data_IF_516519707009
#
_entry.id   IF_516519707009
#
_cell.length_a   1.000
_cell.length_b   1.000
_cell.length_c   1.000
_cell.angle_alpha   90.00
_cell.angle_beta   90.00
_cell.angle_gamma   90.00
#
_symmetry.space_group_name_H-M   'P 1'
#
loop_
_entity.id
_entity.type
_entity.pdbx_description
1 polymer ?
#
# COMPACT_ATOMS: atom_id res chain seq x y z
N UNK A 1 13.59 -9.72 7.98
CA UNK A 1 13.75 -9.70 6.64
C UNK A 1 14.67 -8.73 6.13
N UNK A 2 15.57 -9.26 4.78
CA UNK A 2 16.28 -8.01 3.97
C UNK A 2 15.55 -7.93 2.71
N UNK A 3 16.02 -6.63 1.73
CA UNK A 3 15.52 -6.70 0.17
C UNK A 3 15.54 -7.76 -0.58
N UNK A 4 16.20 -8.80 -0.91
CA UNK A 4 16.31 -9.88 -1.21
C UNK A 4 15.09 -11.04 -0.72
N UNK A 5 15.28 -10.86 0.35
CA UNK A 5 14.69 -12.32 1.08
C UNK A 5 12.95 -11.76 0.52
N UNK A 6 12.64 -10.57 0.40
CA UNK A 6 11.23 -9.76 0.38
C UNK A 6 10.87 -10.33 -0.62
N UNK A 7 11.70 -9.90 -2.28
CA UNK A 7 11.34 -10.45 -3.64
C UNK A 7 11.22 -11.64 -3.84
N UNK A 8 11.83 -12.59 -3.08
CA UNK A 8 11.22 -14.07 -2.97
C UNK A 8 10.28 -14.52 -2.44
N UNK A 9 9.10 -13.37 -2.27
CA UNK A 9 8.17 -14.11 -1.42
C UNK A 9 6.85 -13.28 -2.74
N UNK A 10 5.54 -13.79 -2.49
CA UNK A 10 4.43 -13.10 -3.33
C UNK A 10 3.85 -12.91 -2.05
N UNK A 11 2.71 -11.98 -2.38
CA UNK A 11 1.49 -11.60 -1.31
C UNK A 11 1.01 -11.88 -0.09
N UNK A 12 0.77 -13.63 -0.48
CA UNK A 12 0.41 -14.66 0.12
C UNK A 12 1.29 -15.11 1.16
N UNK A 13 2.35 -15.44 0.76
CA UNK A 13 3.75 -16.00 1.48
C UNK A 13 4.11 -14.78 1.94
N UNK A 14 3.76 -13.26 2.14
CA UNK A 14 3.99 -12.10 3.05
C UNK A 14 3.17 -12.17 3.94
N UNK A 15 1.80 -12.42 3.51
CA UNK A 15 1.23 -12.49 4.75
C UNK A 15 0.81 -13.43 5.61
N UNK A 16 1.34 -14.60 5.22
CA UNK A 16 1.81 -15.78 6.17
C UNK A 16 2.62 -15.86 7.19
N UNK A 17 4.01 -14.82 6.47
CA UNK A 17 4.96 -14.50 7.97
C UNK A 17 4.48 -13.79 8.86
N UNK A 18 3.32 -12.27 8.09
CA UNK A 18 3.23 -11.48 9.31
C UNK A 18 2.36 -12.29 10.20
N UNK A 19 1.38 -13.00 9.25
CA UNK A 19 0.78 -14.25 10.48
C UNK A 19 0.84 -15.25 11.70
N UNK A 20 2.53 -16.05 11.68
CA UNK A 20 3.34 -16.28 12.33
C UNK A 20 3.92 -15.67 12.92
N UNK A 21 4.48 -14.38 12.98
CA UNK A 21 4.78 -13.56 13.78
C UNK A 21 6.84 -13.30 13.21
N UNK A 22 7.06 -14.05 12.48
CA UNK A 22 8.34 -14.36 11.30
C UNK A 22 8.59 -12.77 11.03
N UNK A 23 7.84 -11.78 10.34
CA UNK A 23 8.06 -10.61 10.00
C UNK A 23 7.05 -9.69 10.75
N UNK A 24 7.02 -8.60 11.41
CA UNK A 24 6.40 -7.50 11.05
C UNK A 24 5.27 -6.94 9.51
N UNK A 25 4.33 -6.32 9.92
CA UNK A 25 4.11 -5.89 8.59
C UNK A 25 4.63 -4.21 8.56
N UNK A 26 5.13 -3.64 9.93
CA UNK A 26 6.02 -2.27 9.78
C UNK A 26 7.17 -2.38 9.12
N UNK A 27 7.75 -3.73 9.02
CA UNK A 27 9.23 -4.31 8.51
C UNK A 27 8.79 -4.60 7.25
N UNK A 28 7.79 -5.10 6.48
CA UNK A 28 7.45 -4.63 5.26
C UNK A 28 6.95 -3.81 4.74
N UNK A 29 6.30 -2.49 5.63
CA UNK A 29 6.34 -1.53 4.69
C UNK A 29 7.67 -0.63 4.91
N UNK A 30 8.48 -0.53 5.66
CA UNK A 30 9.31 -0.06 5.47
C UNK A 30 10.36 -0.43 4.17
N UNK A 31 10.45 -1.85 4.50
CA UNK A 31 11.13 -2.53 2.76
C UNK A 31 10.37 -1.79 1.59
N UNK A 32 9.07 -1.93 1.34
CA UNK A 32 8.49 -1.41 0.67
C UNK A 32 8.64 -0.37 0.11
N UNK A 33 8.71 0.87 1.38
CA UNK A 33 9.25 2.11 0.81
C UNK A 33 10.90 2.65 0.54
N UNK A 34 11.55 1.53 1.28
CA UNK A 34 12.75 1.87 0.61
C UNK A 34 12.98 1.38 -1.03
N UNK A 35 12.49 0.35 -1.58
CA UNK A 35 12.18 -0.32 -2.45
C UNK A 35 11.84 1.33 -3.66
N UNK A 36 10.57 1.59 -3.25
CA UNK A 36 10.22 2.91 -3.95
C UNK A 36 10.82 3.74 -3.81
N UNK A 37 11.80 4.46 -2.81
CA UNK A 37 12.78 5.28 -2.98
C UNK A 37 13.80 4.64 -3.95
N UNK A 38 14.26 3.74 -4.01
CA UNK A 38 15.39 3.65 -4.54
C UNK A 38 14.73 3.21 -6.23
N UNK A 39 13.92 2.86 -6.65
CA UNK A 39 13.34 2.37 -7.72
C UNK A 39 12.66 3.62 -8.57
N UNK A 40 12.05 4.58 -8.03
CA UNK A 40 10.73 5.21 -8.22
C UNK A 40 11.28 6.40 -9.11
N UNK A 41 12.84 6.95 -8.77
CA UNK A 41 13.51 7.93 -9.85
C UNK A 41 13.33 7.49 -11.32
N UNK A 42 13.87 6.25 -11.15
CA UNK A 42 14.49 5.31 -12.87
C UNK A 42 12.89 4.93 -13.56
N UNK A 43 11.73 4.89 -12.50
CA UNK A 43 10.37 4.16 -13.44
C UNK A 43 9.60 5.47 -12.87
N UNK A 44 9.69 6.43 -12.11
CA UNK A 44 8.20 7.34 -12.28
C UNK A 44 6.61 6.27 -12.20
N UNK A 45 6.88 5.34 -11.64
CA UNK A 45 5.64 4.64 -11.58
C UNK A 45 4.72 4.89 -10.32
N UNK A 46 5.48 5.22 -8.97
CA UNK A 46 4.33 5.88 -7.47
C UNK A 46 4.25 7.24 -8.15
N UNK A 47 2.88 7.91 -7.81
CA UNK A 47 2.60 9.50 -8.05
C UNK A 47 2.77 10.09 -6.83
N UNK A 48 2.02 9.36 -5.87
CA UNK A 48 1.82 10.06 -4.38
C UNK A 48 2.49 8.90 -3.79
N UNK A 49 2.80 9.35 -2.66
CA UNK A 49 3.35 8.44 -1.34
C UNK A 49 2.70 8.82 -0.15
N UNK A 50 2.49 7.45 0.24
CA UNK A 50 0.71 7.73 1.57
C UNK A 50 1.55 7.09 3.17
N UNK A 51 2.30 7.09 3.04
CA UNK A 51 2.96 6.30 4.30
C UNK A 51 2.20 7.27 5.86
N UNK A 52 1.88 8.20 5.62
CA UNK A 52 0.86 8.62 7.26
C UNK A 52 0.04 7.85 7.16
N UNK A 53 -0.94 7.52 5.98
CA UNK A 53 -2.10 6.71 6.12
C UNK A 53 -1.67 4.70 6.44
N UNK A 54 -0.62 4.41 5.62
CA UNK A 54 -0.31 3.33 6.07
C UNK A 54 0.01 3.07 7.33
N UNK A 55 0.98 4.01 8.17
CA UNK A 55 1.32 3.49 9.31
C UNK A 55 -0.01 3.83 10.57
N UNK A 56 -0.67 5.22 9.84
CA UNK A 56 -2.27 5.11 11.11
C UNK A 56 -2.99 3.72 10.83
N UNK A 57 -2.65 2.94 9.77
CA UNK A 57 -3.78 2.07 9.68
C UNK A 57 -2.76 0.92 10.37
N UNK A 58 -1.48 0.53 10.42
CA UNK A 58 -0.59 -0.26 11.16
C UNK A 58 -1.34 0.37 12.60
N UNK A 59 -1.17 1.37 12.70
CA UNK A 59 -1.34 1.87 14.65
C UNK A 59 -2.25 1.50 15.46
N UNK A 60 -3.54 1.19 13.78
CA UNK A 60 -4.87 1.28 14.61
C UNK A 60 -5.69 -0.32 14.72
N UNK A 61 -4.60 -0.71 13.98
CA UNK A 61 -4.61 -2.67 13.75
C UNK A 61 -4.94 -3.01 12.77
N UNK A 62 -4.64 -3.88 11.83
CA UNK A 62 -5.03 -4.19 10.54
C UNK A 62 -6.13 -5.59 10.93
N UNK A 63 -7.07 -5.63 9.79
CA UNK A 63 -8.36 -6.64 10.18
C UNK A 63 -7.36 -7.76 9.52
N UNK A 64 -7.78 -8.91 10.12
CA UNK A 64 -7.36 -10.50 10.17
C UNK A 64 -7.67 -11.09 8.75
N UNK A 65 -7.40 -10.62 7.40
CA UNK A 65 -7.80 -10.88 6.11
C UNK A 65 -6.13 -11.59 5.79
N UNK A 66 -6.30 -12.17 4.24
CA UNK A 66 -5.99 -13.39 3.89
C UNK A 66 -4.36 -12.33 3.55
N UNK A 67 -4.67 -11.25 3.17
CA UNK A 67 -3.70 -10.49 3.28
C UNK A 67 -3.00 -9.17 3.70
N UNK A 68 -3.13 -9.65 5.15
CA UNK A 68 -3.46 -8.84 6.51
C UNK A 68 -1.30 -8.20 6.35
N UNK A 69 -1.16 -7.30 6.54
CA UNK A 69 0.31 -6.47 6.87
C UNK A 69 0.82 -6.51 5.74
N UNK A 70 0.62 -6.72 4.24
CA UNK A 70 0.71 -6.47 2.61
C UNK A 70 1.07 -5.17 2.37
N UNK A 71 2.13 -4.83 2.21
CA UNK A 71 1.83 -3.02 1.86
C UNK A 71 1.50 -3.47 0.35
N UNK A 72 0.95 -2.43 -0.18
CA UNK A 72 0.07 -2.16 -1.46
C UNK A 72 -0.03 -0.92 -2.30
N UNK A 73 0.07 -1.06 -3.70
CA UNK A 73 -0.31 0.22 -4.27
C UNK A 73 -1.25 0.32 -4.92
N UNK A 74 -2.06 1.35 -5.20
CA UNK A 74 -3.45 1.67 -5.67
C UNK A 74 -2.75 1.90 -7.06
N UNK A 75 -3.87 1.86 -8.15
CA UNK A 75 -3.40 2.56 -9.49
C UNK A 75 -4.08 4.11 -9.66
N UNK A 76 -3.69 4.83 -9.86
CA UNK A 76 -4.23 6.44 -10.00
C UNK A 76 -5.35 6.50 -10.90
N UNK A 77 -6.17 5.66 -11.33
CA UNK A 77 -7.08 5.81 -12.19
C UNK A 77 -7.89 4.80 -11.68
N UNK A 78 -9.50 5.45 -11.60
CA UNK A 78 -11.01 4.92 -10.71
C UNK A 78 -11.04 4.51 -9.72
N UNK A 79 -9.90 4.57 -9.05
CA UNK A 79 -10.02 3.72 -7.97
C UNK A 79 -9.80 4.86 -7.06
N UNK A 80 -10.58 5.37 -5.92
CA UNK A 80 -10.27 6.33 -4.67
C UNK A 80 -9.95 6.28 -3.44
N UNK A 81 -9.23 6.77 -2.92
CA UNK A 81 -8.87 6.92 -1.24
C UNK A 81 -9.55 7.87 -1.30
N UNK A 82 -10.12 8.10 -0.10
CA UNK A 82 -11.00 9.43 0.26
C UNK A 82 -10.06 10.54 1.02
N UNK A 83 -10.69 11.65 0.23
CA UNK A 83 -9.50 12.61 0.51
C UNK A 83 -8.19 12.82 0.04
N UNK A 84 -7.36 11.49 -1.02
CA UNK A 84 -6.31 11.83 -1.16
C UNK A 84 -6.44 12.02 -2.89
N UNK A 85 -5.67 12.66 -3.41
CA UNK A 85 -5.97 13.09 -4.72
C UNK A 85 -5.80 12.21 -5.49
N UNK A 86 -6.94 11.77 -7.06
CA UNK A 86 -7.09 10.93 -7.66
C UNK A 86 -6.92 11.43 -9.77
N UNK A 87 -5.68 11.69 -9.91
CA UNK A 87 -4.90 12.41 -10.99
C UNK A 87 -5.30 11.76 -12.27
N UNK A 88 -5.61 10.45 -12.66
CA UNK A 88 -5.96 9.45 -13.38
C UNK A 88 -4.97 9.70 -14.81
N UNK A 89 -3.95 10.64 -14.31
CA UNK A 89 -2.71 10.36 -15.69
C UNK A 89 -3.26 12.03 -16.43
N UNK A 90 -4.10 12.61 -15.64
CA UNK A 90 -5.09 13.97 -16.27
C UNK A 90 -4.64 15.29 -15.54
N UNK A 91 -4.04 16.25 -16.07
CA UNK A 91 -3.78 17.99 -15.45
C UNK A 91 -5.40 18.02 -15.01
N UNK A 92 -6.25 18.00 -16.12
CA UNK A 92 -7.63 18.59 -15.70
C UNK A 92 -7.93 17.93 -14.13
N UNK A 93 -7.68 17.01 -13.76
CA UNK A 93 -7.90 16.40 -12.43
C UNK A 93 -6.84 16.24 -11.00
N UNK A 94 -6.36 17.59 -11.33
CA UNK A 94 -4.29 17.50 -10.50
C UNK A 94 -5.49 18.12 -9.27
N UNK A 95 -5.16 17.60 -8.36
CA UNK A 95 -5.68 18.03 -6.50
C UNK A 95 -6.88 17.67 -6.75
N UNK A 96 -7.44 16.50 -7.58
CA UNK A 96 -8.71 15.88 -7.74
C UNK A 96 -9.14 15.01 -6.64
N UNK A 97 -9.98 15.05 -5.24
CA UNK A 97 -10.32 14.22 -3.85
C UNK A 97 -11.51 13.88 -4.92
N UNK A 98 -11.71 12.74 -4.16
CA UNK A 98 -13.47 11.82 -3.81
C UNK A 98 -13.39 12.00 -2.03
N UNK A 99 -14.98 12.16 -1.71
CA UNK A 99 -14.81 12.18 -0.39
C UNK A 99 -14.88 10.84 0.37
N UNK A 100 -14.89 9.69 -0.26
CA UNK A 100 -15.34 8.64 0.01
C UNK A 100 -14.15 7.31 -0.66
N UNK A 101 -13.74 6.26 -0.15
CA UNK A 101 -13.25 4.90 -0.75
C UNK A 101 -14.29 4.60 -1.42
N UNK A 102 -13.25 4.08 -2.80
CA UNK A 102 -14.08 3.37 -3.70
C UNK A 102 -14.46 1.80 -3.15
N UNK A 103 -15.37 1.26 -3.71
CA UNK A 103 -15.91 -0.01 -2.85
C UNK A 103 -14.56 -0.95 -2.89
N UNK A 104 -13.70 -1.49 -4.33
CA UNK A 104 -12.71 -2.35 -4.17
C UNK A 104 -11.54 -1.46 -3.20
N UNK A 105 -11.32 -0.49 -3.10
CA UNK A 105 -10.56 -0.39 -1.70
C UNK A 105 -10.82 -0.50 -0.83
N UNK A 106 -12.39 -0.36 -0.13
CA UNK A 106 -12.79 -0.89 1.24
C UNK A 106 -12.50 -1.94 1.63
N UNK A 107 -12.71 -3.27 -0.06
CA UNK A 107 -12.31 -4.94 -0.14
C UNK A 107 -10.94 -5.47 0.27
N UNK A 108 -10.20 -4.25 -0.45
CA UNK A 108 -8.67 -4.41 -0.43
C UNK A 108 -7.94 -4.17 1.12
N UNK A 109 -8.67 -3.31 1.65
CA UNK A 109 -8.71 -2.75 3.05
C UNK A 109 -9.60 -4.13 4.31
N UNK A 110 -10.00 -4.69 4.05
CA UNK A 110 -10.86 -5.45 4.73
C UNK A 110 -9.94 -6.93 4.51
N UNK A 111 -9.37 -7.09 3.31
CA UNK A 111 -8.46 -7.96 3.08
C UNK A 111 -7.17 -8.31 3.75
N UNK A 112 -6.96 -6.86 4.48
CA UNK A 112 -5.67 -6.31 5.28
C UNK A 112 -4.60 -5.86 4.72
N UNK A 113 -4.94 -5.75 3.65
CA UNK A 113 -3.26 -4.71 2.47
C UNK A 113 -3.73 -3.17 3.35
N UNK A 114 -2.34 -2.99 3.51
CA UNK A 114 -1.34 -1.51 3.74
C UNK A 114 -1.34 -0.57 2.90
N UNK A 115 -2.17 0.08 2.59
CA UNK A 115 -2.18 0.87 1.24
C UNK A 115 -0.76 1.67 1.50
N UNK A 116 -0.14 2.12 0.71
CA UNK A 116 1.32 3.43 0.80
C UNK A 116 1.39 4.09 -0.06
N UNK A 117 0.67 3.92 -0.99
CA UNK A 117 0.60 4.67 -2.00
C UNK A 117 -0.26 4.52 -3.30
#
# INVERSE_FOLDING_TARGET
>A
MNLQEYAEYDALGLAELVRKGDVSAANLLAIAEELVTSLNPKLNAVTLMMLDHAKADLDRGLPAGPLSGVPFLLKDLLVSYGGVPTNSGSRLFEGWTRPHDSEILKRWREAGLVVMG
#
